data_IF_865527632108
#
_entry.id   IF_865527632108
#
_cell.length_a   1.000
_cell.length_b   1.000
_cell.length_c   1.000
_cell.angle_alpha   90.00
_cell.angle_beta   90.00
_cell.angle_gamma   90.00
#
_symmetry.space_group_name_H-M   'P 1'
#
loop_
_entity.id
_entity.type
_entity.pdbx_description
1 polymer ?
#
# COMPACT_ATOMS: atom_id res chain seq x y z
N UNK A 1 2.96 -19.51 1.60
CA UNK A 1 3.32 -17.67 1.33
C UNK A 1 2.14 -17.38 0.41
N UNK A 2 1.64 -17.96 -0.78
CA UNK A 2 0.20 -17.28 -1.51
C UNK A 2 -0.73 -17.18 -0.44
N UNK A 3 -1.11 -18.21 -0.42
CA UNK A 3 -2.45 -18.47 0.49
C UNK A 3 -2.85 -17.52 1.54
N UNK A 4 -1.22 -16.78 2.43
CA UNK A 4 -1.37 -15.75 3.02
C UNK A 4 -1.54 -14.19 2.57
N UNK A 5 -0.30 -14.74 1.70
CA UNK A 5 -0.70 -13.05 0.75
C UNK A 5 -2.48 -12.83 0.38
N UNK A 6 -2.82 -13.95 -0.32
CA UNK A 6 -4.54 -13.98 -0.53
C UNK A 6 -4.99 -13.33 0.56
N UNK A 7 -5.09 -14.13 1.08
CA UNK A 7 -5.75 -14.33 2.74
C UNK A 7 -5.24 -12.16 3.55
N UNK A 8 -4.56 -11.93 3.38
CA UNK A 8 -4.25 -10.21 3.65
C UNK A 8 -4.90 -9.48 2.35
N UNK A 9 -4.84 -9.58 0.76
CA UNK A 9 -5.33 -8.86 0.01
C UNK A 9 -7.03 -9.44 -0.11
N UNK A 10 -7.47 -10.19 0.82
CA UNK A 10 -8.60 -10.46 1.30
C UNK A 10 -9.05 -9.30 2.06
N UNK A 11 -8.52 -9.40 3.34
CA UNK A 11 -8.56 -8.61 4.37
C UNK A 11 -8.66 -7.07 4.15
N UNK A 12 -7.26 -6.87 3.33
CA UNK A 12 -7.20 -5.43 2.85
C UNK A 12 -8.40 -4.94 1.96
N UNK A 13 -9.02 -5.78 0.95
CA UNK A 13 -10.66 -5.47 0.40
C UNK A 13 -11.71 -5.18 1.32
N UNK A 14 -11.33 -6.23 2.18
CA UNK A 14 -12.66 -5.54 3.24
C UNK A 14 -12.54 -4.12 3.94
N UNK A 15 -11.39 -4.20 4.10
CA UNK A 15 -11.22 -2.94 5.25
C UNK A 15 -10.88 -1.28 3.96
N UNK A 16 -10.87 -1.73 2.52
CA UNK A 16 -10.76 -1.00 1.90
C UNK A 16 -12.57 -0.10 1.62
N UNK A 17 -13.37 -1.64 1.72
CA UNK A 17 -15.12 -1.34 1.14
C UNK A 17 -15.90 -0.24 2.30
N UNK A 18 -14.62 -0.47 3.60
CA UNK A 18 -15.38 -0.23 5.11
C UNK A 18 -15.10 1.24 4.54
N UNK A 19 -13.75 1.25 4.53
CA UNK A 19 -13.13 3.35 4.33
C UNK A 19 -14.20 3.37 3.54
N UNK A 20 -14.53 3.67 2.42
CA UNK A 20 -15.29 3.96 1.68
C UNK A 20 -16.58 3.84 1.84
N UNK A 21 -17.77 3.07 2.83
CA UNK A 21 -18.41 2.92 3.09
C UNK A 21 -18.53 4.15 4.33
N UNK A 22 -17.50 4.72 5.27
CA UNK A 22 -17.74 5.49 6.26
C UNK A 22 -16.84 6.88 5.32
N UNK A 23 -15.97 6.65 4.44
CA UNK A 23 -16.14 8.07 3.81
C UNK A 23 -17.34 8.69 2.79
N UNK A 24 -18.27 7.68 2.57
CA UNK A 24 -19.55 8.01 1.72
C UNK A 24 -20.25 8.59 2.92
N UNK A 25 -20.96 8.21 3.99
CA UNK A 25 -21.71 8.54 5.13
C UNK A 25 -21.25 9.50 5.92
N UNK A 26 -19.43 10.26 5.96
CA UNK A 26 -19.59 11.49 6.28
C UNK A 26 -19.29 12.34 5.51
N UNK A 27 -19.04 12.09 4.16
CA UNK A 27 -19.45 13.24 3.34
C UNK A 27 -20.67 13.71 2.60
N UNK A 28 -21.40 12.65 3.04
CA UNK A 28 -23.39 12.74 2.98
C UNK A 28 -23.46 13.52 4.39
N UNK A 29 -23.53 13.14 4.99
CA UNK A 29 -23.95 13.35 6.61
C UNK A 29 -23.67 14.71 7.23
N UNK A 30 -22.57 14.73 6.98
CA UNK A 30 -21.76 16.19 7.50
C UNK A 30 -21.44 17.42 6.73
N UNK A 31 -20.91 16.87 5.29
CA UNK A 31 -20.56 18.18 4.52
C UNK A 31 -21.73 18.05 3.78
N UNK A 32 -22.43 17.58 3.11
CA UNK A 32 -23.67 17.72 2.62
C UNK A 32 -23.04 18.13 0.64
N UNK A 33 -21.99 17.81 0.66
CA UNK A 33 -20.89 17.70 -0.59
C UNK A 33 -21.65 16.96 -1.76
N UNK A 34 -22.09 16.76 -2.51
CA UNK A 34 -22.89 16.38 -4.01
C UNK A 34 -22.09 14.83 -3.60
N UNK A 35 -22.37 13.44 -3.79
CA UNK A 35 -21.46 12.12 -3.94
C UNK A 35 -21.07 12.74 -5.47
N UNK A 36 -19.28 11.56 -5.14
CA UNK A 36 -18.57 11.65 -6.28
C UNK A 36 -19.21 10.56 -6.91
N UNK A 37 -18.93 10.20 -7.94
CA UNK A 37 -19.30 9.26 -9.51
C UNK A 37 -18.76 8.10 -8.79
N UNK A 38 -19.77 6.50 -8.28
CA UNK A 38 -19.44 5.23 -8.85
C UNK A 38 -18.13 5.02 -9.07
N UNK A 39 -17.78 6.00 -10.48
CA UNK A 39 -16.32 4.92 -11.18
C UNK A 39 -15.23 5.86 -10.58
N UNK A 40 -15.49 6.94 -9.50
CA UNK A 40 -14.18 7.43 -8.90
C UNK A 40 -13.85 6.22 -7.69
N UNK A 41 -14.80 6.02 -7.07
CA UNK A 41 -14.68 5.31 -5.74
C UNK A 41 -13.93 3.78 -6.53
N UNK A 42 -14.48 2.95 -7.59
CA UNK A 42 -13.79 1.99 -8.12
C UNK A 42 -12.19 2.24 -8.68
N UNK A 43 -11.96 3.49 -9.04
CA UNK A 43 -10.83 3.88 -10.00
C UNK A 43 -9.66 3.88 -8.36
N UNK A 44 -10.33 4.46 -7.42
CA UNK A 44 -9.77 4.94 -6.24
C UNK A 44 -8.87 3.26 -5.72
N UNK A 45 -10.26 2.61 -5.11
CA UNK A 45 -10.47 1.21 -4.74
C UNK A 45 -8.89 0.56 -5.87
N UNK A 46 -8.94 0.23 -7.05
CA UNK A 46 -7.79 -0.17 -7.66
C UNK A 46 -6.59 0.90 -7.70
N UNK A 47 -6.13 1.53 -7.43
CA UNK A 47 -5.21 2.98 -7.37
C UNK A 47 -4.52 1.97 -5.81
N UNK A 48 -5.16 1.93 -4.82
CA UNK A 48 -4.63 1.55 -3.51
C UNK A 48 -4.52 0.52 -3.37
N UNK A 49 -5.07 -0.59 -4.29
CA UNK A 49 -4.99 -2.21 -3.86
C UNK A 49 -3.17 -2.28 -4.87
N UNK A 50 -3.37 -1.60 -5.86
CA UNK A 50 -1.72 -2.06 -6.58
C UNK A 50 -0.72 -0.86 -5.47
N UNK A 51 -0.94 0.08 -5.15
CA UNK A 51 0.04 0.64 -4.19
C UNK A 51 0.15 0.13 -2.98
N UNK A 52 -0.43 -0.57 -2.63
CA UNK A 52 -0.49 -1.25 -0.77
C UNK A 52 -0.32 -2.82 -1.25
N UNK A 53 -0.08 -3.59 -2.52
CA UNK A 53 -0.02 -4.77 -2.96
C UNK A 53 1.85 -4.81 -2.82
N UNK A 54 2.47 -3.60 -3.09
CA UNK A 54 4.17 -3.84 -2.79
C UNK A 54 4.77 -4.00 -1.33
N UNK A 55 3.99 -3.23 -0.54
CA UNK A 55 3.62 -3.18 1.15
C UNK A 55 3.51 -4.94 1.48
N UNK A 56 2.64 -5.51 1.21
CA UNK A 56 2.33 -6.80 1.64
C UNK A 56 3.50 -7.80 1.16
N UNK A 57 3.77 -7.71 -0.04
CA UNK A 57 4.72 -9.00 -0.32
C UNK A 57 6.25 -8.67 0.74
N UNK A 58 6.52 -7.04 1.00
CA UNK A 58 7.61 -7.18 2.29
C UNK A 58 7.56 -7.46 3.11
N UNK A 59 6.40 -6.90 3.84
CA UNK A 59 6.17 -7.22 4.85
C UNK A 59 6.17 -9.03 5.57
N UNK A 60 5.26 -9.18 4.75
CA UNK A 60 5.54 -11.08 5.06
C UNK A 60 6.36 -11.68 4.90
N UNK A 61 7.38 -11.72 4.22
CA UNK A 61 8.94 -12.10 4.18
C UNK A 61 9.54 -12.04 5.65
N UNK A 62 9.23 -10.33 5.90
CA UNK A 62 9.65 -9.61 7.09
C UNK A 62 9.37 -10.62 8.50
N UNK A 63 7.56 -10.60 8.93
CA UNK A 63 6.76 -11.11 9.70
C UNK A 63 7.40 -12.47 10.14
N UNK A 64 7.92 -13.65 8.98
CA UNK A 64 7.96 -14.27 8.76
C UNK A 64 9.74 -15.23 9.23
N UNK A 65 10.67 -13.67 9.17
CA UNK A 65 12.41 -14.28 9.70
C UNK A 65 12.27 -13.58 10.96
N UNK A 66 11.41 -12.24 11.19
CA UNK A 66 11.81 -11.07 12.22
C UNK A 66 10.38 -10.97 13.15
N UNK A 67 9.70 -11.92 13.08
CA UNK A 67 8.16 -11.52 13.86
C UNK A 67 7.30 -10.83 13.54
N UNK A 68 6.39 -10.83 13.93
CA UNK A 68 5.36 -9.91 13.53
C UNK A 68 5.24 -8.11 14.13
N UNK A 69 5.69 -8.26 15.07
CA UNK A 69 6.40 -7.18 15.86
C UNK A 69 7.25 -6.26 15.24
N UNK A 70 8.48 -6.49 14.37
CA UNK A 70 9.09 -6.35 13.68
C UNK A 70 8.59 -5.52 12.23
N UNK A 71 7.85 -6.44 11.77
CA UNK A 71 6.86 -5.82 10.17
C UNK A 71 5.53 -4.52 10.72
N UNK A 72 5.23 -4.85 11.87
CA UNK A 72 4.48 -3.92 12.29
C UNK A 72 5.23 -2.49 12.70
N UNK A 73 6.33 -2.51 13.01
CA UNK A 73 7.48 -1.47 13.59
C UNK A 73 7.79 -0.88 12.22
N UNK A 74 7.90 -1.52 11.15
CA UNK A 74 8.50 -1.00 9.86
C UNK A 74 7.19 -0.09 8.98
N UNK A 75 6.07 -1.19 9.35
CA UNK A 75 4.98 0.07 8.52
C UNK A 75 4.87 1.23 9.65
N UNK A 76 4.91 1.33 10.48
CA UNK A 76 5.05 2.26 11.84
C UNK A 76 6.04 3.19 11.26
N UNK A 77 7.13 3.26 10.99
CA UNK A 77 8.41 4.17 10.68
C UNK A 77 8.06 4.54 8.82
N UNK A 78 7.54 3.77 8.87
CA UNK A 78 7.66 3.50 6.88
C UNK A 78 5.93 4.88 6.63
N UNK A 79 5.20 4.91 7.10
CA UNK A 79 3.88 5.39 7.35
C UNK A 79 4.39 6.85 7.98
N UNK A 80 5.64 6.61 9.37
CA UNK A 80 5.52 8.31 9.47
C UNK A 80 6.69 8.87 8.59
N UNK A 81 7.58 8.34 7.90
CA UNK A 81 8.35 8.62 7.10
C UNK A 81 8.15 9.42 5.99
N UNK A 82 7.04 8.55 5.43
CA UNK A 82 5.85 9.32 4.19
C UNK A 82 5.05 10.10 4.56
N UNK A 83 4.48 10.80 5.47
CA UNK A 83 4.23 11.65 5.99
C UNK A 83 4.93 13.08 6.59
N UNK A 84 6.22 12.62 6.51
CA UNK A 84 7.72 13.43 6.81
C UNK A 84 7.74 13.80 5.55
N UNK A 85 7.94 13.46 4.36
CA UNK A 85 8.28 13.74 3.13
C UNK A 85 6.85 14.30 2.30
N UNK A 86 5.76 14.26 2.93
CA UNK A 86 4.67 15.46 1.87
C UNK A 86 5.21 16.63 2.26
N UNK A 87 6.25 16.63 1.47
CA UNK A 87 6.68 18.28 1.14
C UNK A 87 7.47 18.28 0.17
N UNK A 88 8.39 19.45 -0.90
CA UNK A 88 8.90 20.10 -1.61
C UNK A 88 10.40 18.79 -1.63
N UNK A 89 10.73 18.06 -1.14
CA UNK A 89 11.98 17.76 -0.74
C UNK A 89 11.55 16.20 -0.96
N UNK A 90 10.66 15.51 -0.46
CA UNK A 90 9.79 14.35 -0.97
C UNK A 90 9.31 14.14 -2.34
N UNK A 91 8.68 15.33 -2.96
CA UNK A 91 8.54 15.72 -4.64
C UNK A 91 9.36 14.87 -5.03
N UNK A 92 10.65 15.22 -5.11
CA UNK A 92 11.59 14.53 -5.86
C UNK A 92 12.00 12.93 -5.56
N UNK A 93 12.28 12.27 -4.77
CA UNK A 93 12.45 11.00 -3.99
C UNK A 93 11.12 10.22 -4.01
N UNK A 94 9.61 10.67 -3.82
CA UNK A 94 8.84 9.80 -3.19
C UNK A 94 8.43 8.48 -4.66
N UNK A 95 9.09 8.78 -5.56
CA UNK A 95 8.80 7.24 -6.23
C UNK A 95 9.25 6.02 -5.43
N UNK A 96 10.40 6.31 -5.12
CA UNK A 96 11.73 5.14 -4.15
C UNK A 96 11.10 5.11 -2.78
N UNK A 97 9.79 6.01 -1.74
CA UNK A 97 9.64 5.47 -1.05
C UNK A 97 8.26 4.74 -1.22
N UNK A 98 7.95 3.83 -0.99
CA UNK A 98 6.81 3.26 -1.65
C UNK A 98 5.37 3.30 -0.77
N UNK A 99 5.42 3.90 0.63
CA UNK A 99 4.58 4.21 1.73
C UNK A 99 3.87 5.59 0.88
N UNK A 100 4.50 5.85 0.56
CA UNK A 100 4.12 7.35 -0.53
C UNK A 100 2.90 7.01 -1.64
N UNK A 101 3.39 6.04 -1.83
CA UNK A 101 2.70 5.89 -3.90
C UNK A 101 1.19 6.26 -3.56
N UNK A 102 0.62 5.57 -2.52
CA UNK A 102 -0.81 5.99 -2.47
C UNK A 102 -1.81 7.34 -2.49
N UNK A 103 -1.00 8.01 -1.64
CA UNK A 103 -1.17 9.52 -1.30
C UNK A 103 -0.81 10.42 -2.74
N UNK A 104 0.42 10.16 -3.02
CA UNK A 104 0.76 10.73 -4.37
C UNK A 104 -0.09 10.78 -5.78
N UNK A 105 -0.16 9.04 -5.81
CA UNK A 105 -1.17 8.83 -6.78
C UNK A 105 -2.56 9.56 -6.96
N UNK A 106 -3.47 9.95 -5.50
CA UNK A 106 -4.56 10.34 -5.46
C UNK A 106 -4.52 11.53 -5.43
N UNK A 107 -3.78 12.33 -4.86
CA UNK A 107 -2.98 14.10 -5.39
C UNK A 107 -3.54 14.57 -6.48
N UNK A 108 -2.67 13.73 -7.18
CA UNK A 108 -2.72 13.55 -8.80
C UNK A 108 -4.09 13.63 -9.34
N UNK A 109 -4.75 12.45 -9.32
CA UNK A 109 -6.00 12.27 -9.14
C UNK A 109 -7.24 13.05 -9.07
N UNK A 110 -6.86 13.66 -8.23
CA UNK A 110 -7.51 15.10 -7.74
C UNK A 110 -7.15 16.49 -7.93
N UNK A 111 -6.15 16.32 -8.76
CA UNK A 111 -5.59 17.31 -9.78
C UNK A 111 -5.00 18.37 -8.56
N UNK A 112 -4.91 17.60 -7.07
CA UNK A 112 -4.37 18.58 -5.76
C UNK A 112 -2.88 19.02 -6.18
N UNK A 113 -1.82 17.83 -6.99
CA UNK A 113 0.03 17.93 -6.92
C UNK A 113 -0.06 17.94 -8.63
N UNK A 114 1.11 18.95 -9.36
CA UNK A 114 1.35 18.77 -10.44
C UNK A 114 3.11 18.03 -10.24
N UNK A 115 2.93 16.78 -9.52
CA UNK A 115 4.15 15.98 -9.44
C UNK A 115 3.64 14.80 -10.85
N UNK A 116 4.99 14.79 -11.67
CA UNK A 116 5.11 13.84 -12.59
C UNK A 116 4.54 12.50 -11.66
N UNK A 117 3.66 11.65 -12.05
CA UNK A 117 3.27 10.42 -11.98
C UNK A 117 3.83 9.05 -12.62
N UNK A 118 4.73 9.46 -13.85
CA UNK A 118 5.22 8.26 -14.66
C UNK A 118 6.64 7.85 -13.95
N UNK A 119 7.38 8.66 -12.69
CA UNK A 119 8.47 7.93 -12.40
C UNK A 119 7.55 6.98 -10.90
N UNK A 120 6.82 7.38 -10.25
CA UNK A 120 6.21 6.23 -9.40
C UNK A 120 5.40 4.80 -9.95
N UNK A 121 4.99 5.00 -11.10
CA UNK A 121 4.29 3.89 -11.76
C UNK A 121 5.11 2.94 -12.17
N UNK A 122 6.64 3.67 -12.49
CA UNK A 122 8.01 2.42 -13.05
C UNK A 122 8.52 2.10 -11.98
N UNK A 123 8.51 3.07 -10.62
CA UNK A 123 9.07 2.45 -9.43
C UNK A 123 8.13 1.39 -9.14
N UNK A 124 6.57 1.54 -9.06
CA UNK A 124 6.05 0.35 -8.27
C UNK A 124 5.64 -0.57 -9.23
N UNK A 125 6.10 -0.73 -10.42
CA UNK A 125 6.04 -2.20 -11.32
C UNK A 125 7.61 -2.70 -11.18
N UNK A 126 8.53 -1.78 -11.09
CA UNK A 126 10.21 -2.58 -11.07
C UNK A 126 10.53 -3.04 -9.14
N UNK A 127 9.76 -2.68 -8.59
CA UNK A 127 9.78 -2.48 -6.98
C UNK A 127 9.13 -3.59 -6.56
N UNK A 128 8.07 -4.20 -6.88
CA UNK A 128 7.28 -5.14 -7.05
C UNK A 128 7.70 -5.86 -7.44
N UNK A 129 7.56 -6.06 -8.93
CA UNK A 129 8.52 -7.34 -9.61
C UNK A 129 9.34 -7.82 -8.86
N UNK A 130 10.59 -6.86 -8.35
CA UNK A 130 11.83 -7.71 -7.84
C UNK A 130 11.59 -8.28 -6.12
N UNK A 131 10.78 -7.50 -5.36
CA UNK A 131 10.23 -7.98 -4.40
C UNK A 131 9.63 -9.55 -4.11
N UNK A 132 8.84 -9.47 -5.69
CA UNK A 132 7.80 -10.72 -5.83
C UNK A 132 8.83 -11.79 -5.80
N UNK A 133 9.59 -11.51 -6.87
CA UNK A 133 10.70 -12.45 -7.19
C UNK A 133 11.43 -12.54 -6.14
N UNK A 134 11.81 -11.87 -5.51
CA UNK A 134 12.64 -12.39 -4.23
C UNK A 134 12.10 -13.13 -2.97
N UNK A 135 11.17 -13.09 -2.71
CA UNK A 135 9.74 -13.36 -1.73
C UNK A 135 9.48 -14.34 -2.29
N UNK A 136 9.58 -14.71 -3.23
CA UNK A 136 9.15 -16.28 -3.79
C UNK A 136 10.48 -17.27 -3.95
N UNK A 137 11.56 -16.82 -4.02
CA UNK A 137 12.76 -17.59 -3.95
C UNK A 137 13.39 -17.62 -2.92
N UNK A 138 13.25 -16.40 -1.64
CA UNK A 138 13.32 -16.73 -0.38
C UNK A 138 12.42 -18.24 0.53
N UNK A 139 10.76 -17.79 -0.03
CA UNK A 139 9.81 -18.96 0.54
C UNK A 139 10.25 -20.37 -0.22
N UNK A 140 10.60 -20.67 -1.16
CA UNK A 140 11.41 -21.84 -1.66
C UNK A 140 12.56 -22.20 -1.16
N UNK A 141 13.22 -21.66 -0.06
CA UNK A 141 14.10 -22.35 0.53
C UNK A 141 13.53 -22.15 1.70
N UNK A 142 12.58 -21.58 2.41
CA UNK A 142 12.37 -21.61 3.79
C UNK A 142 11.76 -22.73 4.54
N UNK A 143 12.69 -23.76 5.22
CA UNK A 143 12.40 -24.82 6.02
C UNK A 143 11.56 -24.44 6.89
N UNK A 144 11.13 -23.02 7.64
CA UNK A 144 10.54 -22.87 8.71
C UNK A 144 10.60 -23.48 10.05
N UNK A 145 10.61 -22.94 11.03
CA UNK A 145 11.08 -23.19 12.43
C UNK A 145 10.19 -24.15 12.75
N UNK A 146 10.90 -25.24 12.37
CA UNK A 146 9.89 -26.46 12.79
C UNK A 146 10.72 -26.69 14.54
N UNK A 147 9.34 -25.99 15.04
CA UNK A 147 10.08 -26.01 17.15
C UNK A 147 9.50 -27.34 17.03
N UNK A 148 10.86 -28.63 16.95
CA UNK A 148 10.23 -29.80 17.63
C UNK A 148 10.41 -29.41 18.98
N UNK A 149 8.86 -29.78 19.39
CA UNK A 149 8.57 -30.12 20.65
C UNK A 149 8.52 -31.54 20.96
#
# INVERSE_FOLDING_TARGET
>A
YLGKLLFLLFLFTINMILYELCFYVGVNFFLAIGTAPVGSYFFLFQLFLLSNLFLYLLHIPIAFRFGSSISVLLGISGTILAGYFENAIGDKIWPIIPWEWGVRFLENYFVVSSTPVFPGIIALIMMTSMVLILSLFWFSRWEGNVIQE
#
